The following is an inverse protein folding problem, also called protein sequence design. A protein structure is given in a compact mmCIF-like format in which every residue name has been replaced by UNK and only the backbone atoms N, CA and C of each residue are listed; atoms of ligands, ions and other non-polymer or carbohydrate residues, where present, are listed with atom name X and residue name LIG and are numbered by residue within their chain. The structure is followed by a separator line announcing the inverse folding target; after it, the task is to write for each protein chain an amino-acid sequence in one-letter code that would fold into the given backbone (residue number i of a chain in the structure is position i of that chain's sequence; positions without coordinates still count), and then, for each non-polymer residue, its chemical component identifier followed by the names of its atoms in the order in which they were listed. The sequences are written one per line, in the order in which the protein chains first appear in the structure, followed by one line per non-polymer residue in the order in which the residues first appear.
data_IF_161119202549
#
_entry.id   IF_161119202549
#
_cell.length_a   1.000
_cell.length_b   1.000
_cell.length_c   1.000
_cell.angle_alpha   90.00
_cell.angle_beta   90.00
_cell.angle_gamma   90.00
#
_symmetry.space_group_name_H-M   'P 1'
#
loop_
_entity.id
_entity.type
_entity.pdbx_description
1 polymer ?
#
# COMPACT_ATOMS: atom_id res chain seq x y z
N UNK A 1 -6.31 3.24 13.72
CA UNK A 1 -7.60 4.22 13.95
C UNK A 1 -7.58 4.58 12.78
N UNK A 2 -8.92 4.43 12.21
CA UNK A 2 -9.70 5.70 10.70
C UNK A 2 -9.70 6.66 11.40
N UNK A 3 -9.72 7.53 11.11
CA UNK A 3 -9.72 8.86 11.81
C UNK A 3 -10.56 9.59 10.96
N UNK A 4 -12.36 9.17 11.04
CA UNK A 4 -13.01 9.56 10.57
C UNK A 4 -14.15 10.17 12.09
N UNK A 5 -13.83 11.02 12.80
CA UNK A 5 -15.03 11.67 13.75
C UNK A 5 -15.68 12.73 12.55
N UNK A 6 -16.68 12.61 12.72
CA UNK A 6 -17.97 13.43 12.53
C UNK A 6 -17.79 14.98 13.17
N UNK A 7 -17.82 15.70 12.28
CA UNK A 7 -17.37 17.44 12.89
C UNK A 7 -18.21 17.56 13.17
N UNK A 8 -19.70 17.03 13.44
CA UNK A 8 -20.90 17.57 14.12
C UNK A 8 -20.49 17.15 15.04
N UNK A 9 -19.65 16.07 15.76
CA UNK A 9 -19.37 15.41 17.10
C UNK A 9 -18.12 16.26 17.89
N UNK A 10 -17.57 17.33 17.26
CA UNK A 10 -16.30 17.68 17.41
C UNK A 10 -17.12 19.06 18.23
N UNK A 11 -16.66 19.62 19.29
CA UNK A 11 -16.17 20.64 20.14
C UNK A 11 -15.86 21.40 19.42
N UNK A 12 -16.52 23.01 19.64
CA UNK A 12 -15.96 23.88 18.69
C UNK A 12 -14.15 24.41 19.38
N UNK A 13 -14.05 24.01 20.48
CA UNK A 13 -12.69 24.82 21.25
C UNK A 13 -11.78 23.32 20.98
N UNK A 14 -12.34 21.78 20.22
CA UNK A 14 -11.38 21.03 19.80
C UNK A 14 -10.82 21.48 18.11
N UNK A 15 -12.00 22.14 17.68
CA UNK A 15 -11.91 22.83 16.08
C UNK A 15 -10.29 23.63 16.26
N UNK A 16 -10.05 23.23 15.34
CA UNK A 16 -8.40 23.95 14.83
C UNK A 16 -9.41 25.73 14.50
N UNK A 17 -8.04 26.85 14.73
CA UNK A 17 -8.53 27.73 14.68
C UNK A 17 -8.89 28.40 13.61
N UNK A 18 -8.50 28.28 12.60
CA UNK A 18 -8.71 28.34 11.21
C UNK A 18 -10.31 27.74 10.59
N UNK A 19 -11.03 26.62 11.46
CA UNK A 19 -11.98 26.24 11.31
C UNK A 19 -12.97 26.49 11.98
N UNK A 20 -12.64 27.17 13.86
CA UNK A 20 -13.39 27.88 14.25
C UNK A 20 -13.99 29.30 13.96
N UNK A 21 -13.03 30.03 12.91
CA UNK A 21 -13.46 31.04 12.42
C UNK A 21 -14.04 31.45 11.56
N UNK A 22 -14.64 30.32 10.42
CA UNK A 22 -15.16 29.99 9.37
C UNK A 22 -17.07 29.54 10.25
N UNK A 23 -17.96 30.14 9.61
CA UNK A 23 -19.39 29.68 9.39
C UNK A 23 -19.75 28.30 9.54
N UNK A 24 -20.51 27.68 10.13
CA UNK A 24 -20.86 26.82 10.37
C UNK A 24 -21.07 25.94 8.66
N UNK A 25 -21.36 26.74 7.46
CA UNK A 25 -21.55 26.46 6.11
C UNK A 25 -19.93 26.50 5.60
N UNK A 26 -19.38 27.56 6.13
CA UNK A 26 -18.10 27.44 5.32
C UNK A 26 -16.87 26.44 5.78
N UNK A 27 -17.67 25.94 7.28
CA UNK A 27 -16.70 24.68 7.63
C UNK A 27 -17.06 23.62 7.10
N UNK A 28 -18.10 23.01 6.84
CA UNK A 28 -18.51 21.72 6.23
C UNK A 28 -18.01 21.93 4.72
N UNK A 29 -17.87 23.07 4.13
CA UNK A 29 -17.52 22.66 2.48
C UNK A 29 -15.77 22.90 2.89
N UNK A 30 -14.66 23.59 3.61
CA UNK A 30 -14.06 23.28 3.86
C UNK A 30 -13.46 21.83 4.81
N UNK A 31 -14.03 21.19 5.65
CA UNK A 31 -14.04 20.24 5.58
C UNK A 31 -14.04 18.88 4.79
N UNK A 32 -15.38 18.98 3.34
CA UNK A 32 -15.72 18.56 2.14
C UNK A 32 -14.80 18.81 1.41
N UNK A 33 -13.41 19.62 0.95
CA UNK A 33 -12.66 19.69 0.46
C UNK A 33 -11.59 19.29 0.82
N UNK A 34 -11.12 18.94 2.11
CA UNK A 34 -9.64 18.22 2.60
C UNK A 34 -10.22 17.37 2.51
N UNK A 35 -11.59 16.46 2.63
CA UNK A 35 -12.14 15.25 2.87
C UNK A 35 -11.53 14.67 1.31
N UNK A 36 -12.23 15.00 0.19
CA UNK A 36 -12.09 14.94 -1.17
C UNK A 36 -10.62 14.90 -1.42
N UNK A 37 -9.56 16.16 -1.30
CA UNK A 37 -8.66 15.66 -1.36
C UNK A 37 -7.68 14.51 -0.88
N UNK A 38 -7.89 14.50 0.44
CA UNK A 38 -8.07 13.19 0.83
C UNK A 38 -7.69 12.15 0.04
N UNK A 39 -9.35 11.43 -0.20
CA UNK A 39 -9.80 10.69 -1.20
C UNK A 39 -8.73 10.60 -2.48
N UNK A 40 -8.70 11.16 -3.44
CA UNK A 40 -7.92 12.20 -4.51
C UNK A 40 -6.03 11.58 -4.26
N UNK A 41 -5.62 11.62 -3.05
CA UNK A 41 -4.28 11.69 -2.64
C UNK A 41 -4.10 9.81 -2.34
N UNK A 42 -5.48 8.89 -1.48
CA UNK A 42 -5.45 8.03 -1.59
C UNK A 42 -5.81 7.31 -2.26
N UNK A 43 -5.88 7.70 -3.56
CA UNK A 43 -6.17 6.77 -4.40
C UNK A 43 -4.80 6.90 -5.18
N UNK A 44 -3.83 7.82 -5.55
CA UNK A 44 -2.83 8.10 -6.00
C UNK A 44 -2.28 6.99 -5.69
N UNK A 45 -1.86 7.15 -4.17
CA UNK A 45 -1.17 6.58 -3.48
C UNK A 45 -1.30 4.68 -3.98
N UNK A 46 -2.73 4.20 -3.77
CA UNK A 46 -3.26 2.93 -4.18
C UNK A 46 -2.75 2.45 -5.52
N UNK A 47 -2.59 3.22 -6.48
CA UNK A 47 -1.62 3.16 -7.58
C UNK A 47 -0.77 3.16 -7.81
N UNK A 48 0.30 3.80 -7.41
CA UNK A 48 1.04 3.66 -7.04
C UNK A 48 1.61 2.87 -6.16
N UNK A 49 1.11 2.14 -5.20
CA UNK A 49 1.13 0.71 -4.24
C UNK A 49 0.86 -0.35 -4.79
N UNK A 50 0.13 -0.61 -6.16
CA UNK A 50 0.02 -1.67 -6.82
C UNK A 50 1.02 -1.35 -7.72
N UNK A 51 1.56 -0.19 -8.65
CA UNK A 51 2.80 -0.15 -9.59
C UNK A 51 4.10 -0.90 -8.81
N UNK A 52 4.53 -0.48 -7.80
CA UNK A 52 5.72 -1.48 -7.10
C UNK A 52 5.61 -2.34 -6.35
N UNK A 53 4.42 -2.61 -6.23
CA UNK A 53 4.36 -4.58 -5.70
C UNK A 53 3.78 -5.36 -6.68
N UNK A 54 3.58 -4.72 -7.66
CA UNK A 54 3.86 -5.58 -9.38
C UNK A 54 5.31 -5.64 -9.91
N UNK A 55 6.40 -4.70 -9.67
CA UNK A 55 7.52 -4.08 -9.80
C UNK A 55 8.51 -4.89 -9.19
N UNK A 56 7.81 -5.32 -7.82
CA UNK A 56 8.67 -5.82 -7.13
C UNK A 56 8.61 -7.50 -7.17
N UNK A 57 8.05 -8.04 -7.49
CA UNK A 57 7.10 -9.58 -7.74
C UNK A 57 7.86 -10.13 -9.06
N UNK A 58 8.03 -9.15 -10.14
CA UNK A 58 8.60 -9.13 -11.07
C UNK A 58 9.85 -8.93 -11.02
N UNK A 59 10.83 -8.31 -10.13
CA UNK A 59 11.93 -8.56 -9.82
C UNK A 59 12.39 -9.90 -8.98
N UNK A 60 11.42 -9.90 -8.46
CA UNK A 60 11.58 -11.19 -7.50
C UNK A 60 11.62 -12.52 -8.42
N UNK A 61 10.88 -12.36 -9.09
CA UNK A 61 10.18 -13.68 -9.99
C UNK A 61 12.05 -13.72 -11.01
N UNK A 62 12.65 -12.89 -11.86
CA UNK A 62 13.59 -12.15 -12.59
C UNK A 62 14.56 -12.53 -11.72
N UNK A 63 14.69 -12.78 -10.71
CA UNK A 63 16.10 -12.18 -9.78
C UNK A 63 16.19 -14.21 -8.52
N UNK A 64 15.34 -14.81 -9.49
CA UNK A 64 15.12 -16.07 -8.60
C UNK A 64 15.87 -16.98 -9.03
N UNK A 65 16.95 -17.34 -8.72
CA UNK A 65 17.84 -18.46 -9.30
C UNK A 65 16.94 -19.20 -10.43
N UNK A 66 17.03 -19.29 -11.70
CA UNK A 66 16.93 -20.55 -13.02
C UNK A 66 16.92 -21.95 -12.02
N UNK A 67 15.92 -22.41 -11.70
CA UNK A 67 15.87 -23.45 -10.92
C UNK A 67 17.25 -24.88 -11.06
N UNK A 68 17.81 -24.64 -10.50
CA UNK A 68 19.11 -25.40 -10.91
C UNK A 68 18.60 -26.22 -12.07
N UNK A 69 19.23 -26.10 -13.19
CA UNK A 69 19.04 -26.45 -14.59
C UNK A 69 18.60 -28.12 -14.48
N UNK A 70 17.82 -28.31 -14.79
CA UNK A 70 16.67 -29.84 -14.62
C UNK A 70 17.77 -30.82 -14.91
N UNK A 71 18.74 -30.75 -16.01
CA UNK A 71 19.99 -31.40 -16.22
C UNK A 71 21.03 -31.94 -14.57
N UNK A 72 21.41 -30.61 -14.02
CA UNK A 72 22.24 -30.68 -12.77
C UNK A 72 21.77 -31.09 -11.78
N UNK A 73 20.19 -31.40 -11.70
CA UNK A 73 20.11 -31.93 -10.80
C UNK A 73 19.38 -33.21 -11.18
N UNK A 74 19.43 -33.55 -12.07
CA UNK A 74 19.02 -34.62 -12.77
C UNK A 74 20.54 -35.60 -12.65
N UNK A 75 21.84 -35.00 -12.54
CA UNK A 75 22.56 -35.29 -12.13
C UNK A 75 22.87 -35.96 -11.26
N UNK A 76 22.79 -35.01 -10.58
CA UNK A 76 23.09 -34.42 -8.90
C UNK A 76 22.01 -36.33 -8.31
N UNK A 77 20.63 -36.20 -8.80
CA UNK A 77 20.13 -37.27 -8.22
C UNK A 77 20.49 -38.73 -8.79
N UNK A 78 21.08 -38.77 -9.70
CA UNK A 78 21.57 -39.97 -10.22
C UNK A 78 23.24 -40.27 -9.69
N UNK A 79 24.02 -39.28 -9.69
CA UNK A 79 25.24 -39.52 -8.72
C UNK A 79 25.02 -40.20 -6.83
N UNK A 80 23.88 -39.44 -6.22
CA UNK A 80 23.35 -40.13 -5.11
C UNK A 80 22.96 -41.28 -5.23
N UNK A 81 22.11 -41.97 -6.43
CA UNK A 81 21.72 -43.63 -6.43
C UNK A 81 22.81 -44.30 -6.66
N UNK A 82 23.93 -43.46 -7.62
CA UNK A 82 25.30 -44.53 -7.63
C UNK A 82 25.87 -44.86 -6.44
N UNK A 83 26.08 -43.29 -5.44
CA UNK A 83 27.14 -43.89 -3.69
C UNK A 83 26.36 -44.58 -3.15
N UNK A 84 25.22 -44.63 -3.02
CA UNK A 84 24.63 -45.94 -2.46
C UNK A 84 24.14 -46.85 -2.72
N UNK A 85 25.02 -47.44 -3.99
CA UNK A 85 25.19 -48.94 -4.46
C UNK A 85 26.49 -49.07 -3.42
#
# INVERSE_FOLDING_TARGET
ASGRTKVEGVKDDELPDELRKLSPEQRKAEIDKKTAARKNLNEKLAVLVQKRDAFVTEKKRSAAPAKASSFDRAVEDTLKAQTRR
#
